data_IF_160490789467
#
_entry.id   IF_160490789467
#
_cell.length_a   1.000
_cell.length_b   1.000
_cell.length_c   1.000
_cell.angle_alpha   90.00
_cell.angle_beta   90.00
_cell.angle_gamma   90.00
#
_symmetry.space_group_name_H-M   'P 1'
#
loop_
_entity.id
_entity.type
_entity.pdbx_description
1 polymer ?
#
# COMPACT_ATOMS: atom_id res chain seq x y z
N UNK A 1 3.19 14.90 12.34
CA UNK A 1 2.85 13.95 11.23
C UNK A 1 2.50 15.11 9.97
N UNK A 2 2.67 15.72 9.19
CA UNK A 2 2.61 16.28 8.01
C UNK A 2 0.55 15.60 7.73
N UNK A 3 -0.12 17.08 7.51
CA UNK A 3 -1.20 16.12 7.18
C UNK A 3 -1.46 15.80 5.86
N UNK A 4 -1.43 14.71 5.30
CA UNK A 4 -1.78 14.73 3.92
C UNK A 4 -3.53 14.52 4.17
N UNK A 5 -4.26 15.01 2.68
CA UNK A 5 -5.38 15.01 2.78
C UNK A 5 -6.06 13.59 2.92
N UNK A 6 -7.41 12.97 3.51
CA UNK A 6 -8.10 11.91 3.20
C UNK A 6 -7.98 11.14 1.53
N UNK A 7 -8.65 12.18 1.05
CA UNK A 7 -8.87 11.78 -0.70
C UNK A 7 -7.14 11.76 -1.22
N UNK A 8 -6.30 12.03 -0.77
CA UNK A 8 -5.19 12.26 -1.45
C UNK A 8 -4.29 10.68 -1.25
N UNK A 9 -4.32 10.38 0.26
CA UNK A 9 -4.13 9.21 0.45
C UNK A 9 -4.67 8.17 -0.24
N UNK A 10 -6.50 7.77 -0.31
CA UNK A 10 -7.19 7.24 -0.68
C UNK A 10 -6.88 6.65 -1.98
N UNK A 11 -6.44 8.01 -3.00
CA UNK A 11 -6.15 7.62 -4.17
C UNK A 11 -5.11 6.86 -4.57
N UNK A 12 -3.60 7.36 -3.98
CA UNK A 12 -2.73 6.44 -3.54
C UNK A 12 -2.64 5.05 -3.37
N UNK A 13 -3.29 4.85 -2.21
CA UNK A 13 -3.97 3.25 -1.85
C UNK A 13 -4.72 2.58 -2.63
N UNK A 14 -5.66 3.02 -3.34
CA UNK A 14 -6.66 2.90 -4.41
C UNK A 14 -5.47 2.26 -5.92
N UNK A 15 -4.66 2.94 -6.31
CA UNK A 15 -3.73 2.80 -7.07
C UNK A 15 -3.12 1.10 -6.65
N UNK A 16 -2.13 1.21 -5.27
CA UNK A 16 -1.45 0.23 -4.97
C UNK A 16 -2.22 -1.09 -4.75
N UNK A 17 -4.33 -0.72 -4.22
CA UNK A 17 -5.03 -1.88 -4.47
C UNK A 17 -4.99 -2.30 -6.37
N UNK A 18 -5.18 -1.31 -6.87
CA UNK A 18 -5.24 -2.02 -8.19
C UNK A 18 -3.81 -2.81 -8.74
N UNK A 19 -2.73 -2.05 -8.28
CA UNK A 19 -1.45 -2.69 -8.85
C UNK A 19 -1.45 -4.51 -8.23
N UNK A 20 -1.82 -4.54 -6.78
CA UNK A 20 -2.24 -5.89 -6.44
C UNK A 20 -3.25 -7.30 -7.66
N UNK A 21 -4.24 -6.70 -7.94
CA UNK A 21 -5.17 -7.06 -8.50
C UNK A 21 -4.38 -7.48 -9.91
N UNK A 22 -3.13 -7.13 -10.74
CA UNK A 22 -2.49 -7.72 -11.34
C UNK A 22 -1.92 -8.97 -11.14
N UNK A 23 -1.24 -8.80 -9.98
CA UNK A 23 -0.74 -10.31 -9.53
C UNK A 23 -1.97 -10.87 -8.87
N UNK A 24 -2.71 -10.91 -8.43
CA UNK A 24 -4.33 -11.56 -7.96
C UNK A 24 -4.94 -12.16 -9.09
N UNK A 25 -4.42 -13.12 -10.12
CA UNK A 25 -5.07 -13.55 -11.05
C UNK A 25 -6.66 -14.17 -10.66
N UNK A 26 -7.32 -13.67 -10.87
CA UNK A 26 -8.92 -14.29 -11.53
C UNK A 26 -10.02 -15.04 -9.68
N UNK A 27 -9.18 -15.35 -8.77
CA UNK A 27 -9.75 -15.94 -7.70
C UNK A 27 -10.01 -15.25 -6.59
N UNK A 28 -9.92 -13.73 -6.73
CA UNK A 28 -9.94 -13.28 -5.66
C UNK A 28 -10.71 -11.48 -6.21
N UNK A 29 -11.40 -11.56 -7.50
CA UNK A 29 -12.33 -9.91 -8.42
C UNK A 29 -13.08 -9.58 -7.50
N UNK A 30 -14.02 -10.28 -6.34
CA UNK A 30 -14.88 -10.33 -5.43
C UNK A 30 -14.02 -9.50 -4.26
N UNK A 31 -13.37 -9.97 -3.85
CA UNK A 31 -12.64 -9.24 -2.58
C UNK A 31 -11.98 -7.99 -2.90
N UNK A 32 -11.63 -7.75 -4.17
CA UNK A 32 -10.99 -6.25 -4.64
C UNK A 32 -12.38 -5.55 -4.46
N UNK A 33 -13.74 -6.00 -5.66
CA UNK A 33 -15.01 -4.98 -5.79
C UNK A 33 -15.44 -4.72 -3.91
N UNK A 34 -15.37 -5.56 -3.28
CA UNK A 34 -16.04 -5.50 -2.27
C UNK A 34 -15.35 -4.61 -1.11
N UNK A 35 -13.53 -4.70 -1.18
CA UNK A 35 -12.73 -3.27 -0.68
C UNK A 35 -13.32 -2.36 -0.98
N UNK A 36 -13.24 -2.17 -2.57
CA UNK A 36 -13.54 -0.75 -3.53
C UNK A 36 -15.13 0.07 -2.75
N UNK A 37 -15.78 -0.94 -2.63
CA UNK A 37 -17.30 -0.65 -2.53
C UNK A 37 -16.98 -0.44 -0.93
N UNK A 38 -16.66 -0.90 -0.16
CA UNK A 38 -16.34 0.28 1.49
C UNK A 38 -15.64 1.19 1.35
N UNK A 39 -15.33 2.04 0.07
CA UNK A 39 -15.16 3.25 -0.13
C UNK A 39 -15.88 4.06 -1.14
N UNK A 40 -17.08 3.23 -1.12
CA UNK A 40 -17.77 3.45 -2.85
C UNK A 40 -17.29 3.92 -3.91
N UNK A 41 -16.29 3.32 -3.93
CA UNK A 41 -15.90 3.17 -5.60
C UNK A 41 -16.06 1.61 -6.05
N UNK A 42 -16.44 2.49 -7.35
CA UNK A 42 -16.34 0.95 -8.51
C UNK A 42 -15.11 0.61 -8.78
N UNK A 43 -15.23 -0.48 -9.50
CA UNK A 43 -13.61 -1.19 -10.12
C UNK A 43 -13.18 0.26 -11.56
N UNK A 44 -14.30 0.97 -12.26
CA UNK A 44 -13.74 1.75 -13.24
C UNK A 44 -13.83 3.14 -12.40
N UNK A 45 -13.85 3.17 -11.54
CA UNK A 45 -13.46 4.81 -10.75
C UNK A 45 -11.99 3.99 -10.25
N UNK A 46 -11.72 3.28 -9.77
CA UNK A 46 -10.57 2.27 -9.00
C UNK A 46 -9.38 2.26 -10.48
N UNK A 47 -9.39 2.10 -11.50
CA UNK A 47 -9.17 1.51 -12.79
C UNK A 47 -8.63 3.49 -13.17
N UNK A 48 -9.37 4.35 -13.27
CA UNK A 48 -9.17 5.68 -13.57
C UNK A 48 -8.07 6.35 -12.73
N UNK A 49 -8.08 6.29 -10.81
CA UNK A 49 -7.26 6.62 -10.14
C UNK A 49 -6.13 5.60 -10.93
N UNK A 50 -6.16 4.35 -10.70
CA UNK A 50 -4.66 3.73 -11.17
C UNK A 50 -4.21 4.60 -12.00
N UNK A 51 -4.64 4.96 -13.09
CA UNK A 51 -3.60 5.40 -13.99
C UNK A 51 -3.37 6.81 -13.80
N UNK A 52 -4.49 7.63 -13.44
CA UNK A 52 -3.54 9.10 -12.74
C UNK A 52 -2.48 8.63 -12.49
N UNK A 53 -2.78 7.99 -11.09
CA UNK A 53 -1.54 8.03 -9.76
C UNK A 53 -0.31 7.56 -10.68
N UNK A 54 -0.26 6.14 -11.30
CA UNK A 54 0.03 5.64 -12.17
C UNK A 54 1.74 6.54 -13.23
N UNK A 55 0.70 7.60 -13.61
CA UNK A 55 1.00 8.65 -14.30
C UNK A 55 2.02 9.78 -13.42
N UNK A 56 1.68 10.00 -12.74
CA UNK A 56 2.00 11.03 -11.79
C UNK A 56 2.93 10.50 -10.79
N UNK A 57 2.82 9.11 -10.28
CA UNK A 57 4.58 8.93 -9.48
C UNK A 57 5.17 8.76 -10.67
N UNK A 58 5.49 8.74 -11.77
CA UNK A 58 6.69 8.88 -12.98
C UNK A 58 7.81 7.98 -12.55
N UNK A 59 8.99 8.17 -13.10
CA UNK A 59 9.68 7.26 -12.80
C UNK A 59 10.42 7.05 -11.65
N UNK A 60 11.26 5.84 -11.88
CA UNK A 60 12.06 5.51 -10.41
C UNK A 60 12.69 6.64 -9.91
N UNK A 61 13.12 7.55 -10.47
CA UNK A 61 14.72 8.26 -10.11
C UNK A 61 13.55 9.59 -9.24
N UNK A 62 12.87 9.73 -9.79
CA UNK A 62 11.37 10.94 -9.38
C UNK A 62 10.56 10.26 -8.56
N UNK A 63 10.68 8.78 -8.19
CA UNK A 63 9.41 8.62 -7.45
C UNK A 63 8.94 9.05 -6.18
N UNK A 64 10.09 9.30 -5.39
CA UNK A 64 9.68 9.28 -3.92
C UNK A 64 9.29 11.05 -4.02
N UNK A 65 9.81 11.96 -4.35
CA UNK A 65 9.51 13.23 -4.78
C UNK A 65 7.70 12.98 -5.47
N UNK A 66 7.26 12.36 -6.42
CA UNK A 66 6.29 12.37 -7.00
C UNK A 66 5.09 12.37 -6.15
N UNK A 67 5.47 10.81 -4.88
CA UNK A 67 5.24 10.41 -3.87
C UNK A 67 4.59 11.40 -2.97
N UNK A 68 5.73 12.59 -2.24
CA UNK A 68 5.47 13.40 -2.23
C UNK A 68 4.10 14.70 -2.37
N UNK A 69 4.42 14.76 -3.72
CA UNK A 69 3.27 15.88 -4.39
C UNK A 69 2.34 15.25 -4.65
N UNK A 70 2.10 14.12 -4.64
CA UNK A 70 0.54 13.13 -4.81
C UNK A 70 -0.23 13.50 -3.18
N UNK A 71 0.90 12.90 -2.20
CA UNK A 71 0.19 13.09 -0.94
C UNK A 71 -0.12 14.54 -0.37
N UNK A 72 -0.01 15.51 -1.15
CA UNK A 72 0.41 17.23 -0.64
C UNK A 72 1.71 17.35 0.42
N UNK A 73 2.24 16.92 0.41
CA UNK A 73 3.85 16.80 1.34
C UNK A 73 4.97 17.43 0.47
N UNK A 74 4.79 18.16 -0.87
CA UNK A 74 5.27 18.50 -1.77
C UNK A 74 6.35 19.98 -1.02
N UNK A 75 7.39 20.04 -1.87
CA UNK A 75 8.40 21.35 -0.93
C UNK A 75 9.12 20.63 0.24
N UNK A 76 8.29 20.09 1.25
CA UNK A 76 8.86 19.13 2.13
C UNK A 76 10.23 18.68 1.89
N UNK A 77 11.84 19.26 2.41
CA UNK A 77 13.20 18.74 2.66
C UNK A 77 12.86 17.03 2.83
N UNK A 78 12.07 16.74 3.70
CA UNK A 78 11.74 15.17 5.07
C UNK A 78 12.21 14.44 3.65
N UNK A 79 13.25 13.43 4.18
CA UNK A 79 13.58 11.81 3.62
C UNK A 79 12.51 10.96 3.67
N UNK A 80 11.46 11.57 4.75
CA UNK A 80 10.51 10.36 5.24
C UNK A 80 9.44 10.73 5.14
N UNK A 81 8.29 9.73 5.03
CA UNK A 81 6.66 10.19 4.63
C UNK A 81 6.48 9.37 5.37
N UNK A 82 5.26 9.56 6.08
CA UNK A 82 4.17 8.64 6.68
C UNK A 82 2.44 8.81 7.06
N UNK A 83 1.43 7.90 6.95
CA UNK A 83 0.02 8.37 7.42
C UNK A 83 -0.21 6.98 7.86
N UNK A 84 -1.16 7.46 8.02
CA UNK A 84 -2.83 5.86 8.82
C UNK A 84 -3.30 5.62 7.57
N UNK A 85 -2.79 4.33 7.41
CA UNK A 85 -3.57 3.70 5.99
C UNK A 85 -5.58 4.07 5.99
N UNK A 86 -6.25 4.41 5.01
CA UNK A 86 -7.80 4.34 5.26
C UNK A 86 -8.09 3.08 4.51
N UNK A 87 -7.34 2.33 3.37
CA UNK A 87 -7.54 1.04 3.08
C UNK A 87 -7.68 0.31 3.79
N UNK A 88 -6.27 0.34 4.39
CA UNK A 88 -6.18 -0.98 5.66
C UNK A 88 -5.96 -0.18 6.94
N UNK A 89 -7.08 0.07 7.73
CA UNK A 89 -7.31 0.28 8.83
C UNK A 89 -6.25 -0.43 9.62
N UNK A 90 -5.90 0.27 10.94
CA UNK A 90 -4.75 -0.61 11.43
C UNK A 90 -3.31 -0.60 10.95
N UNK A 91 -3.46 -0.17 9.74
CA UNK A 91 -1.74 0.26 9.84
C UNK A 91 -1.14 1.35 9.02
N UNK A 92 0.07 1.58 9.38
CA UNK A 92 0.77 3.09 8.87
C UNK A 92 1.51 2.40 7.86
N UNK A 93 1.63 3.66 6.87
CA UNK A 93 2.07 3.46 5.69
C UNK A 93 3.53 4.10 5.94
N UNK A 94 4.64 3.96 5.78
CA UNK A 94 5.93 4.61 5.78
C UNK A 94 7.10 4.78 4.49
N UNK A 95 7.53 5.56 3.92
CA UNK A 95 8.47 5.51 2.57
C UNK A 95 9.46 6.73 3.35
N UNK A 96 10.97 5.84 2.73
CA UNK A 96 12.59 6.68 2.86
C UNK A 96 12.87 6.65 1.58
N UNK A 97 13.68 7.72 1.55
CA UNK A 97 14.61 8.22 0.51
C UNK A 97 15.78 7.84 0.94
N UNK A 98 16.60 7.36 -0.05
CA UNK A 98 18.33 7.37 0.23
C UNK A 98 18.99 8.96 0.44
N UNK A 99 20.23 9.14 0.37
CA UNK A 99 20.87 10.13 0.13
C UNK A 99 20.69 10.79 -0.78
N UNK A 100 20.46 10.16 -2.18
CA UNK A 100 20.27 10.23 -3.44
C UNK A 100 19.06 11.05 -3.77
N UNK A 101 18.09 10.83 -2.45
CA UNK A 101 16.44 11.68 -2.70
C UNK A 101 15.98 10.22 -4.05
N UNK A 102 16.32 8.95 -3.95
CA UNK A 102 15.58 8.32 -4.67
C UNK A 102 14.93 7.43 -3.12
N UNK A 103 13.72 6.77 -3.92
CA UNK A 103 13.09 5.62 -3.10
C UNK A 103 13.97 4.23 -2.52
N UNK A 104 14.10 4.43 -1.35
CA UNK A 104 15.02 3.42 -0.67
C UNK A 104 13.86 2.64 -0.16
N UNK A 105 12.72 2.69 0.63
CA UNK A 105 11.73 2.07 1.18
C UNK A 105 10.42 2.28 1.24
N UNK A 106 9.31 1.72 1.22
CA UNK A 106 7.97 2.06 1.02
C UNK A 106 7.43 0.77 1.81
N UNK A 107 6.72 0.99 2.85
CA UNK A 107 5.88 -0.07 3.46
C UNK A 107 5.09 0.14 4.32
N UNK A 108 3.73 -0.75 4.55
CA UNK A 108 2.77 -0.98 5.39
C UNK A 108 3.33 -1.61 6.93
N UNK A 109 3.27 -1.60 7.88
CA UNK A 109 3.40 -1.78 9.39
C UNK A 109 2.08 -1.66 10.07
N UNK A 110 1.83 -2.51 11.02
CA UNK A 110 0.42 -3.33 11.43
C UNK A 110 0.30 -2.37 12.83
N UNK A 111 0.14 -1.56 13.00
CA UNK A 111 0.23 -0.55 14.39
C UNK A 111 -0.30 -1.77 15.46
N UNK A 112 -1.24 -2.49 15.51
CA UNK A 112 -2.05 -2.84 16.59
C UNK A 112 -1.48 -4.51 16.12
N UNK A 113 -0.66 -5.35 16.61
CA UNK A 113 -0.74 -6.85 16.52
C UNK A 113 -1.34 -7.37 17.73
N UNK A 114 -2.42 -7.72 17.18
CA UNK A 114 -3.26 -8.59 17.81
C UNK A 114 -3.92 -9.39 16.47
N UNK A 115 -2.98 -10.35 16.01
CA UNK A 115 -2.31 -11.24 14.80
C UNK A 115 -3.09 -12.20 15.34
N UNK A 116 -4.29 -12.41 14.58
CA UNK A 116 -5.32 -13.82 14.80
C UNK A 116 -4.07 -14.43 14.37
N UNK A 117 -3.84 -16.11 15.68
CA UNK A 117 -2.90 -16.89 15.63
C UNK A 117 -4.08 -18.19 15.08
N UNK A 118 -3.64 -18.16 13.92
CA UNK A 118 -4.21 -19.32 12.52
C UNK A 118 -3.01 -19.91 12.44
N UNK A 119 -3.27 -21.57 12.53
CA UNK A 119 -2.45 -22.21 11.90
C UNK A 119 -1.48 -22.77 10.90
N UNK A 120 -2.48 -21.88 9.89
CA UNK A 120 -2.23 -22.00 7.96
C UNK A 120 -2.31 -20.25 7.58
N UNK A 121 -1.05 -20.27 6.99
CA UNK A 121 -0.85 -19.23 5.93
C UNK A 121 -2.41 -18.71 4.82
N UNK A 122 -3.23 -20.16 4.99
CA UNK A 122 -4.21 -20.17 4.03
C UNK A 122 -5.45 -19.35 4.55
N UNK A 123 -5.56 -19.23 5.84
CA UNK A 123 -6.62 -18.89 7.13
C UNK A 123 -6.29 -17.63 7.39
N UNK A 124 -5.44 -16.98 6.66
CA UNK A 124 -5.36 -15.33 6.89
C UNK A 124 -6.17 -14.78 5.71
N UNK A 125 -6.98 -13.63 6.39
CA UNK A 125 -7.71 -13.20 5.73
C UNK A 125 -6.73 -11.86 4.94
N UNK A 126 -7.33 -12.01 3.82
CA UNK A 126 -6.26 -10.84 3.06
C UNK A 126 -5.90 -9.15 3.57
N UNK A 127 -4.93 -8.95 3.11
CA UNK A 127 -4.37 -7.37 4.18
C UNK A 127 -4.08 -7.67 5.33
N UNK A 128 -4.50 -8.73 5.87
CA UNK A 128 -4.89 -8.80 7.39
C UNK A 128 -3.63 -8.94 8.45
N UNK A 129 -2.51 -8.99 7.88
CA UNK A 129 -1.22 -8.79 8.10
C UNK A 129 0.10 -8.12 7.34
N UNK A 130 1.03 -7.34 8.00
CA UNK A 130 2.42 -7.24 7.23
C UNK A 130 3.39 -8.25 7.41
N UNK A 131 4.49 -8.23 6.83
CA UNK A 131 5.59 -9.26 5.69
C UNK A 131 6.32 -9.71 7.12
N UNK A 132 6.55 -8.43 8.41
CA UNK A 132 7.45 -9.19 9.61
C UNK A 132 6.47 -9.86 10.29
N UNK A 133 4.79 -9.57 10.75
CA UNK A 133 3.86 -10.32 11.76
C UNK A 133 3.99 -11.83 10.57
N UNK A 134 4.02 -11.53 9.09
CA UNK A 134 4.11 -13.14 8.45
C UNK A 134 5.31 -14.01 8.82
N UNK A 135 5.97 -13.08 8.55
CA UNK A 135 8.15 -14.10 8.70
C UNK A 135 7.65 -14.90 10.35
N UNK A 136 7.64 -14.07 11.10
CA UNK A 136 7.75 -14.28 12.51
C UNK A 136 6.23 -15.38 13.09
N UNK A 137 5.61 -15.75 12.24
CA UNK A 137 4.33 -16.64 12.44
C UNK A 137 5.02 -17.82 11.65
N UNK A 138 5.14 -17.97 10.42
CA UNK A 138 5.38 -18.52 9.12
C UNK A 138 6.74 -18.91 8.71
N UNK A 139 7.46 -18.16 8.94
CA UNK A 139 8.83 -18.36 8.71
C UNK A 139 8.78 -17.06 7.33
N UNK A 140 10.06 -17.28 6.71
CA UNK A 140 9.90 -15.85 5.95
C UNK A 140 9.67 -16.49 4.72
N UNK A 141 9.01 -15.70 3.56
CA UNK A 141 8.34 -15.83 2.02
C UNK A 141 9.75 -16.08 1.26
N UNK A 142 10.09 -17.69 0.89
CA UNK A 142 10.84 -18.14 0.05
C UNK A 142 10.28 -17.88 -0.91
N UNK A 143 10.71 -16.69 -2.20
CA UNK A 143 10.19 -16.98 -4.06
C UNK A 143 10.55 -18.68 -3.94
N UNK A 144 9.53 -19.51 -4.10
CA UNK A 144 9.45 -20.99 -4.08
C UNK A 144 10.46 -21.22 -5.60
N UNK A 145 11.64 -21.61 -5.14
CA UNK A 145 12.82 -21.99 -5.81
C UNK A 145 12.33 -23.92 -5.77
N UNK A 146 11.65 -23.83 -7.32
CA UNK A 146 11.65 -25.35 -7.69
C UNK A 146 12.94 -25.74 -8.08
#
# INVERSE_FOLDING_TARGET
MNTSSVSEILDFEVHLLMTMKIRMVNKNAKLLENKLAEHGLSVADAQRIHERVSEALGDEGSRFESMKQLLGLGGLSSKSLGYNSVVWPGFDFTATASEEGMLESARYWHTRSDSSRVDSPTELLPWSMDIDEFTKQFGPLTDGLK
#
